data_IF_778798898614
#
_entry.id   IF_778798898614
#
_cell.length_a   1.000
_cell.length_b   1.000
_cell.length_c   1.000
_cell.angle_alpha   90.00
_cell.angle_beta   90.00
_cell.angle_gamma   90.00
#
_symmetry.space_group_name_H-M   'P 1'
#
loop_
_entity.id
_entity.type
_entity.pdbx_description
1 polymer ?
#
# COMPACT_ATOMS: atom_id res chain seq x y z
N UNK A 1 -7.58 -19.44 19.20
CA UNK A 1 -6.44 -18.90 18.48
C UNK A 1 -5.97 -17.28 18.70
N UNK A 2 -5.39 -16.78 18.99
CA UNK A 2 -4.52 -15.78 19.50
C UNK A 2 -4.33 -14.58 18.78
N UNK A 3 -5.89 -13.77 18.30
CA UNK A 3 -5.84 -12.45 17.61
C UNK A 3 -4.71 -11.35 17.96
N UNK A 4 -3.57 -11.39 19.05
CA UNK A 4 -2.74 -10.57 19.65
C UNK A 4 -1.06 -10.65 18.30
N UNK A 5 -1.14 -11.93 18.34
CA UNK A 5 -0.26 -12.27 17.38
C UNK A 5 0.17 -11.15 15.93
N UNK A 6 -1.23 -11.31 15.12
CA UNK A 6 -0.97 -10.09 14.36
C UNK A 6 -0.72 -8.92 14.26
N UNK A 7 -0.98 -8.52 15.57
CA UNK A 7 -0.98 -6.81 15.47
C UNK A 7 0.26 -6.65 15.66
N UNK A 8 1.14 -6.92 16.46
CA UNK A 8 2.46 -6.69 16.60
C UNK A 8 3.21 -6.91 15.48
N UNK A 9 3.01 -7.17 13.71
CA UNK A 9 3.46 -7.47 12.62
C UNK A 9 3.14 -6.31 12.00
N UNK A 10 2.17 -5.23 12.08
CA UNK A 10 2.24 -4.10 11.04
C UNK A 10 2.83 -2.54 12.06
N UNK A 11 2.87 -3.05 12.99
CA UNK A 11 3.61 -1.49 13.85
C UNK A 11 4.90 -1.43 13.76
N UNK A 12 5.91 -2.80 13.08
CA UNK A 12 7.05 -2.99 12.77
C UNK A 12 7.43 -1.90 11.66
N UNK A 13 6.88 -1.70 10.98
CA UNK A 13 6.86 -1.39 9.30
C UNK A 13 7.29 0.23 9.33
N UNK A 14 7.15 0.64 10.74
CA UNK A 14 7.28 2.42 10.43
C UNK A 14 8.62 2.99 11.65
N UNK A 15 8.84 1.69 12.19
CA UNK A 15 10.24 1.75 13.00
C UNK A 15 11.46 1.54 12.84
N UNK A 16 11.48 1.12 10.80
CA UNK A 16 13.32 0.90 10.76
C UNK A 16 13.89 1.98 9.93
N UNK A 17 13.22 3.44 9.82
CA UNK A 17 14.26 4.47 9.09
C UNK A 17 15.14 5.12 9.94
N UNK A 18 15.15 5.01 11.37
CA UNK A 18 15.96 5.61 12.40
C UNK A 18 16.81 4.83 13.07
N UNK A 19 17.60 3.42 12.95
CA UNK A 19 18.59 3.45 13.21
C UNK A 19 19.36 2.49 11.95
N UNK A 20 20.12 2.48 11.43
CA UNK A 20 20.87 2.48 10.50
C UNK A 20 22.15 1.00 10.85
N UNK A 21 21.41 -0.07 11.52
CA UNK A 21 21.87 -1.33 11.41
C UNK A 21 20.54 -2.24 11.43
N UNK A 22 20.02 -2.24 10.10
CA UNK A 22 19.52 -3.65 9.95
C UNK A 22 20.17 -5.08 9.81
N UNK A 23 20.36 -5.49 10.75
CA UNK A 23 20.63 -7.16 10.62
C UNK A 23 20.59 -7.39 10.12
N UNK A 24 21.68 -8.34 9.28
CA UNK A 24 21.65 -9.18 7.92
C UNK A 24 21.02 -10.16 8.47
N UNK A 25 20.82 -11.28 9.87
CA UNK A 25 20.04 -12.09 10.27
C UNK A 25 18.08 -11.75 10.07
N UNK A 26 17.46 -10.29 10.14
CA UNK A 26 16.24 -10.35 9.86
C UNK A 26 15.16 -10.24 8.81
N UNK A 27 16.25 -10.39 7.31
CA UNK A 27 16.29 -10.21 6.18
C UNK A 27 15.29 -11.90 5.73
N UNK A 28 15.79 -12.63 6.01
CA UNK A 28 14.81 -13.74 5.80
C UNK A 28 13.69 -13.94 6.50
N UNK A 29 13.50 -13.33 7.45
CA UNK A 29 11.99 -13.06 8.56
C UNK A 29 10.86 -11.57 7.52
N UNK A 30 11.74 -10.89 6.85
CA UNK A 30 10.66 -9.94 6.52
C UNK A 30 10.45 -10.74 4.66
N UNK A 31 11.38 -11.15 3.95
CA UNK A 31 11.27 -11.62 2.63
C UNK A 31 10.21 -13.14 2.99
N UNK A 32 10.36 -13.81 4.15
CA UNK A 32 9.18 -14.71 4.55
C UNK A 32 7.84 -14.26 5.23
N UNK A 33 7.68 -12.92 5.15
CA UNK A 33 6.75 -11.84 6.07
C UNK A 33 5.77 -11.53 4.39
N UNK A 34 6.65 -10.83 3.50
CA UNK A 34 6.53 -10.34 2.16
C UNK A 34 5.68 -11.74 1.37
N UNK A 35 5.91 -12.88 1.11
CA UNK A 35 6.12 -14.23 0.54
C UNK A 35 4.41 -14.13 0.91
N UNK A 36 4.21 -14.25 2.35
CA UNK A 36 3.19 -14.82 2.82
C UNK A 36 1.96 -13.86 2.34
N UNK A 37 1.95 -12.66 2.51
CA UNK A 37 1.68 -11.11 2.21
C UNK A 37 1.21 -11.40 0.57
N UNK A 38 2.13 -12.05 0.05
CA UNK A 38 1.71 -11.70 -1.68
C UNK A 38 1.00 -12.98 -1.74
N UNK A 39 1.49 -14.02 -1.22
CA UNK A 39 0.18 -15.05 -1.55
C UNK A 39 -1.45 -14.94 -1.10
N UNK A 40 -1.42 -14.17 0.06
CA UNK A 40 -2.63 -14.19 0.90
C UNK A 40 -3.15 -13.22 -0.06
N UNK A 41 -2.66 -11.91 -0.68
CA UNK A 41 -3.29 -11.00 -1.80
C UNK A 41 -3.53 -11.68 -3.35
N UNK A 42 -2.77 -12.61 -3.16
CA UNK A 42 -2.97 -13.33 -4.45
C UNK A 42 -3.92 -13.70 -4.72
N UNK A 43 -4.31 -14.76 -3.88
CA UNK A 43 -5.32 -15.70 -3.60
C UNK A 43 -6.52 -15.09 -3.36
N UNK A 44 -6.66 -13.97 -2.84
CA UNK A 44 -7.79 -13.01 -2.43
C UNK A 44 -8.37 -12.42 -3.63
N UNK A 45 -7.69 -11.98 -4.15
CA UNK A 45 -8.32 -11.80 -5.19
C UNK A 45 -8.17 -12.11 -6.99
N UNK A 46 -7.69 -13.40 -7.22
CA UNK A 46 -7.42 -13.87 -8.18
C UNK A 46 -6.42 -13.66 -9.19
N UNK A 47 -5.50 -13.05 -8.64
CA UNK A 47 -4.47 -12.60 -9.27
C UNK A 47 -2.99 -13.60 -9.86
N UNK A 48 -3.10 -13.49 -11.18
CA UNK A 48 -1.59 -14.41 -11.78
C UNK A 48 -0.36 -13.58 -10.79
N UNK A 49 0.38 -15.05 -10.61
CA UNK A 49 1.46 -14.40 -10.15
C UNK A 49 2.20 -13.02 -10.84
N UNK A 50 2.34 -12.93 -11.97
CA UNK A 50 2.58 -11.73 -12.44
C UNK A 50 2.22 -10.26 -12.57
N UNK A 51 0.85 -10.70 -12.30
CA UNK A 51 0.10 -9.38 -11.73
C UNK A 51 0.50 -9.23 -10.37
N UNK A 52 0.56 -9.80 -9.18
CA UNK A 52 1.20 -9.62 -8.00
C UNK A 52 2.30 -9.19 -8.02
N UNK A 53 3.24 -9.60 -8.27
CA UNK A 53 4.81 -8.69 -8.48
C UNK A 53 4.13 -6.94 -8.61
N UNK A 54 3.67 -7.04 -10.15
CA UNK A 54 3.32 -5.92 -10.36
C UNK A 54 2.86 -4.81 -9.39
N UNK A 55 1.63 -5.55 -8.92
CA UNK A 55 1.46 -4.95 -7.63
C UNK A 55 1.89 -4.29 -6.67
N UNK A 56 2.68 -5.34 -6.13
CA UNK A 56 3.94 -4.77 -5.24
C UNK A 56 4.70 -4.08 -5.42
N UNK A 57 5.09 -4.03 -6.29
CA UNK A 57 6.15 -2.90 -7.15
C UNK A 57 5.63 -1.71 -7.04
N UNK A 58 4.24 -1.31 -7.70
CA UNK A 58 3.47 -0.02 -8.08
C UNK A 58 3.13 0.95 -6.52
N UNK A 59 2.80 -0.62 -5.55
CA UNK A 59 2.71 0.15 -4.24
C UNK A 59 3.73 0.35 -3.18
N UNK A 60 5.04 -0.23 -3.53
CA UNK A 60 6.13 0.18 -2.85
C UNK A 60 6.80 1.40 -3.49
N UNK A 61 6.80 1.62 -4.87
CA UNK A 61 6.54 3.02 -5.27
C UNK A 61 5.89 4.13 -5.15
N UNK A 62 4.73 3.49 -4.91
CA UNK A 62 3.50 4.69 -4.58
C UNK A 62 3.72 5.27 -2.95
N UNK A 63 4.30 4.22 -2.13
CA UNK A 63 4.81 4.46 -0.55
C UNK A 63 6.11 5.39 -0.89
N UNK A 64 6.22 4.57 -1.35
CA UNK A 64 8.23 5.77 -1.82
C UNK A 64 8.13 7.05 -2.30
N UNK A 65 7.05 7.16 -3.38
CA UNK A 65 6.87 8.66 -3.80
C UNK A 65 6.32 9.74 -2.60
N UNK A 66 5.64 8.93 -2.36
CA UNK A 66 4.55 9.53 -1.05
C UNK A 66 5.43 10.11 0.34
N UNK A 67 6.29 9.23 0.72
CA UNK A 67 7.19 9.38 1.11
C UNK A 67 8.21 10.99 1.12
N UNK A 68 8.40 10.35 -0.08
CA UNK A 68 9.26 11.68 -0.69
C UNK A 68 8.34 13.25 -0.65
N UNK A 69 6.73 13.24 -0.71
CA UNK A 69 6.32 14.34 -0.74
C UNK A 69 6.30 14.98 0.50
N UNK A 70 6.04 14.37 1.51
CA UNK A 70 5.64 14.51 2.70
C UNK A 70 6.72 15.16 3.55
N UNK A 71 8.32 14.43 3.02
CA UNK A 71 9.38 14.76 3.58
C UNK A 71 9.98 16.00 3.03
N UNK A 72 9.56 16.65 1.63
CA UNK A 72 9.75 17.45 0.87
C UNK A 72 9.43 19.09 1.79
N UNK A 73 10.66 19.54 2.76
CA UNK A 73 10.33 20.93 3.22
C UNK A 73 10.28 21.55 2.51
N UNK A 74 10.59 22.49 1.14
CA UNK A 74 10.45 23.01 0.20
C UNK A 74 9.18 23.55 -0.36
N UNK A 75 8.02 22.58 -0.10
CA UNK A 75 6.77 22.80 -0.86
C UNK A 75 5.70 23.30 0.39
N UNK A 76 4.94 24.10 -0.04
CA UNK A 76 3.17 24.46 1.01
C UNK A 76 2.79 23.56 1.11
N UNK A 77 2.06 23.03 2.32
CA UNK A 77 0.76 21.88 2.48
C UNK A 77 0.60 22.48 0.99
N UNK A 78 -0.33 23.25 0.54
CA UNK A 78 -0.98 22.95 -0.73
C UNK A 78 -0.65 22.40 -2.04
N UNK A 79 0.33 22.66 -1.83
CA UNK A 79 1.63 21.85 -3.11
C UNK A 79 1.96 20.32 -2.84
N UNK A 80 2.42 20.08 -1.65
CA UNK A 80 2.26 18.80 -1.20
C UNK A 80 1.25 18.29 -1.39
N UNK A 81 -0.20 18.28 -0.66
CA UNK A 81 -1.79 18.04 -1.31
C UNK A 81 -1.77 17.78 -2.86
N UNK A 82 -1.71 18.96 -4.02
CA UNK A 82 -1.71 18.77 -5.32
C UNK A 82 -0.74 17.84 -5.98
N UNK A 83 0.09 17.52 -5.12
CA UNK A 83 1.29 16.46 -5.49
C UNK A 83 0.72 14.77 -5.17
N UNK A 84 -0.22 14.62 -4.01
CA UNK A 84 -0.37 13.66 -3.77
C UNK A 84 -1.57 13.37 -4.47
N UNK A 85 -2.40 14.16 -4.73
CA UNK A 85 -4.11 14.05 -5.61
C UNK A 85 -3.04 13.35 -6.80
N UNK A 86 -1.89 14.20 -7.50
CA UNK A 86 -1.35 13.54 -8.89
C UNK A 86 -0.93 12.55 -9.11
N UNK A 87 -0.30 11.96 -8.03
CA UNK A 87 0.14 10.60 -7.22
C UNK A 87 -0.97 9.78 -7.00
N UNK A 88 -1.65 9.68 -6.56
CA UNK A 88 -2.62 8.63 -6.24
C UNK A 88 -3.66 8.60 -7.73
N UNK A 89 -3.57 9.62 -8.60
CA UNK A 89 -4.24 9.46 -9.71
C UNK A 89 -3.57 8.67 -10.80
N UNK A 90 -2.66 8.34 -10.69
CA UNK A 90 -1.18 8.34 -11.32
C UNK A 90 -1.00 6.48 -11.36
N UNK A 91 -1.34 6.25 -10.04
CA UNK A 91 -1.19 4.96 -9.07
C UNK A 91 -2.27 4.31 -8.94
N UNK A 92 -3.67 4.93 -9.46
CA UNK A 92 -5.31 4.36 -9.58
C UNK A 92 -5.10 3.98 -11.41
N UNK A 93 -4.79 4.68 -12.06
CA UNK A 93 -4.33 4.59 -13.65
C UNK A 93 -3.76 3.27 -13.61
N UNK A 94 -2.40 3.15 -12.79
CA UNK A 94 -1.92 2.15 -13.21
C UNK A 94 -2.79 0.59 -12.73
N UNK A 95 -3.52 0.43 -11.60
CA UNK A 95 -3.82 0.16 -10.64
C UNK A 95 -5.01 -0.93 -12.06
N UNK A 96 -5.19 0.18 -12.67
CA UNK A 96 -7.23 0.16 -13.29
C UNK A 96 -5.83 -0.73 -14.66
N UNK A 97 -5.00 -0.74 -15.36
CA UNK A 97 -4.32 -1.42 -16.02
C UNK A 97 -4.06 -2.49 -15.60
N UNK A 98 -3.62 -3.27 -14.35
CA UNK A 98 -2.96 -4.43 -14.15
C UNK A 98 -4.32 -5.11 -13.58
N UNK A 99 -5.37 -4.47 -13.10
CA UNK A 99 -6.77 -5.34 -12.98
C UNK A 99 -8.04 -5.09 -13.85
N UNK A 100 -8.27 -6.25 -14.22
CA UNK A 100 -9.60 -6.05 -14.75
C UNK A 100 -10.76 -5.05 -14.03
N UNK A 101 -11.57 -4.71 -14.38
CA UNK A 101 -12.61 -4.31 -13.86
C UNK A 101 -13.49 -4.27 -12.37
N UNK A 102 -13.79 -6.05 -12.64
CA UNK A 102 -14.42 -6.93 -11.76
C UNK A 102 -12.94 -6.85 -10.36
N UNK A 103 -11.92 -6.91 -10.58
CA UNK A 103 -10.97 -7.46 -9.90
C UNK A 103 -10.52 -6.09 -9.10
N UNK A 104 -10.67 -4.96 -9.95
CA UNK A 104 -10.16 -3.72 -9.20
C UNK A 104 -11.37 -3.17 -8.57
N UNK A 105 -13.07 -3.52 -8.40
CA UNK A 105 -13.84 -3.13 -8.01
C UNK A 105 -13.82 -4.00 -6.68
N UNK A 106 -13.44 -5.07 -6.67
CA UNK A 106 -13.20 -5.98 -5.00
C UNK A 106 -11.85 -5.64 -4.40
N UNK A 107 -10.95 -5.06 -5.13
CA UNK A 107 -9.95 -4.54 -4.72
C UNK A 107 -10.40 -3.26 -3.90
N UNK A 108 -11.04 -2.08 -4.60
CA UNK A 108 -11.41 -1.09 -3.87
C UNK A 108 -11.86 -1.73 -2.14
N UNK A 109 -13.17 -2.38 -2.79
CA UNK A 109 -14.31 -3.01 -1.38
C UNK A 109 -13.08 -3.15 -0.02
N UNK A 110 -11.85 -4.05 -0.32
CA UNK A 110 -11.29 -4.87 0.37
C UNK A 110 -10.09 -3.45 1.15
N UNK A 111 -9.59 -2.62 0.69
CA UNK A 111 -8.47 -1.62 0.75
C UNK A 111 -10.13 -0.42 1.50
N UNK A 112 -11.18 -0.20 1.20
CA UNK A 112 -12.04 0.53 2.24
C UNK A 112 -12.66 0.00 3.40
N UNK A 113 -12.96 -1.23 3.41
CA UNK A 113 -12.68 -2.37 4.77
C UNK A 113 -11.25 -2.26 5.54
N UNK A 114 -10.37 -2.09 5.20
CA UNK A 114 -9.14 -2.12 5.87
C UNK A 114 -8.95 -0.51 6.19
N UNK A 115 -9.32 0.37 5.96
CA UNK A 115 -9.13 1.70 6.12
C UNK A 115 -10.23 1.56 7.09
N UNK A 116 -11.59 1.23 7.42
CA UNK A 116 -12.59 1.40 8.40
C UNK A 116 -12.00 0.81 9.73
N UNK A 117 -11.15 -0.76 8.87
CA UNK A 117 -10.90 -1.37 10.81
C UNK A 117 -9.68 -0.29 11.16
N UNK A 118 -9.00 0.51 10.63
CA UNK A 118 -8.04 0.92 11.47
C UNK A 118 -8.39 2.38 12.18
N UNK A 119 -9.52 3.31 12.20
CA UNK A 119 -10.36 4.28 12.40
C UNK A 119 -9.68 5.56 11.45
N UNK A 120 -8.63 4.88 10.41
CA UNK A 120 -7.85 6.01 10.06
C UNK A 120 -8.81 6.88 8.99
N UNK A 121 -9.20 7.71 9.34
CA UNK A 121 -10.06 8.94 8.88
C UNK A 121 -9.40 9.72 8.21
N UNK A 122 -9.39 8.84 6.55
CA UNK A 122 -8.83 9.76 5.55
C UNK A 122 -9.88 10.15 4.67
N UNK A 123 -9.81 10.61 3.33
CA UNK A 123 -11.05 10.80 2.51
C UNK A 123 -11.26 9.88 2.10
N UNK A 124 -12.24 9.50 1.06
CA UNK A 124 -12.65 8.14 0.41
C UNK A 124 -11.78 8.21 -0.28
N UNK A 125 -12.09 7.08 -0.75
CA UNK A 125 -11.53 6.33 -2.27
C UNK A 125 -12.47 6.63 -2.93
N UNK A 126 -13.24 7.31 -3.02
CA UNK A 126 -14.42 8.04 -4.25
C UNK A 126 -13.89 6.90 -5.35
N UNK A 127 -14.85 6.35 -5.59
CA UNK A 127 -15.22 5.62 -7.69
C UNK A 127 -15.31 7.42 -7.82
N UNK A 128 -14.18 7.75 -8.79
CA UNK A 128 -14.47 8.71 -9.61
C UNK A 128 -14.96 8.11 -11.02
N UNK A 129 -16.45 7.91 -11.05
CA UNK A 129 -17.37 7.17 -12.01
C UNK A 129 -17.76 8.62 -12.50
N UNK A 130 -17.41 9.56 -12.31
CA UNK A 130 -17.93 11.25 -13.33
C UNK A 130 -16.61 12.00 -12.75
N UNK A 131 -16.00 11.61 -14.27
CA UNK A 131 -15.42 12.84 -15.10
C UNK A 131 -14.84 11.93 -16.45
#
# INVERSE_FOLDING_TARGET
MNKNLLMIFLTLSSFCSAFGQQSDELKPYLAQADSIQMRYFRDSLGLSLRQTQQYFVLRDKFFADSDMIAGDTSLTEKEQLDRFRTLRLTHTTQLKKLFTPPIYSQFIVRVKLRMSQYNIAGPPLTDDSDY
#
